data_IF_499123884780
#
_entry.id   IF_499123884780
#
_cell.length_a   1.000
_cell.length_b   1.000
_cell.length_c   1.000
_cell.angle_alpha   90.00
_cell.angle_beta   90.00
_cell.angle_gamma   90.00
#
_symmetry.space_group_name_H-M   'P 1'
#
loop_
_entity.id
_entity.type
_entity.pdbx_description
1 polymer ?
#
# COMPACT_ATOMS: atom_id res chain seq x y z
N UNK A 1 18.46 3.27 65.25
CA UNK A 1 17.30 5.11 64.91
C UNK A 1 17.76 4.75 63.39
N UNK A 2 18.70 4.67 62.65
CA UNK A 2 18.80 4.84 61.22
C UNK A 2 17.70 3.86 60.68
N UNK A 3 17.69 2.67 61.17
CA UNK A 3 17.26 1.41 60.25
C UNK A 3 15.47 1.39 60.03
N UNK A 4 14.77 2.33 61.09
CA UNK A 4 13.81 2.71 61.59
C UNK A 4 13.29 4.10 60.14
N UNK A 5 14.37 4.75 60.14
CA UNK A 5 14.22 6.09 59.66
C UNK A 5 14.29 5.96 58.01
N UNK A 6 15.11 4.51 57.41
CA UNK A 6 15.37 4.28 56.34
C UNK A 6 14.13 3.71 55.73
N UNK A 7 13.15 2.74 57.10
CA UNK A 7 12.19 1.90 56.33
C UNK A 7 11.00 2.59 56.29
N UNK A 8 10.85 4.27 57.12
CA UNK A 8 9.55 5.33 57.08
C UNK A 8 9.77 6.34 55.54
N UNK A 9 11.27 6.27 55.18
CA UNK A 9 11.52 6.96 54.20
C UNK A 9 10.95 6.19 52.90
N UNK A 10 11.53 4.65 52.54
CA UNK A 10 11.35 3.63 51.62
C UNK A 10 9.69 3.80 51.30
N UNK A 11 8.71 3.71 52.84
CA UNK A 11 7.28 3.37 51.93
C UNK A 11 6.65 4.71 51.54
N UNK A 12 7.10 5.89 52.23
CA UNK A 12 6.89 7.19 51.67
C UNK A 12 6.87 7.38 50.34
N UNK A 13 8.45 6.84 49.86
CA UNK A 13 9.15 6.47 48.53
C UNK A 13 8.14 6.02 47.37
N UNK A 14 7.97 4.93 47.74
CA UNK A 14 6.95 3.65 47.13
C UNK A 14 5.35 4.23 47.31
N UNK A 15 4.74 4.94 48.08
CA UNK A 15 3.28 5.56 48.23
C UNK A 15 3.40 6.82 47.29
N UNK A 16 4.55 7.46 46.88
CA UNK A 16 4.53 8.84 46.10
C UNK A 16 4.42 8.04 44.65
N UNK A 17 5.64 7.20 44.62
CA UNK A 17 5.60 6.23 43.51
C UNK A 17 4.17 5.97 42.77
N UNK A 18 3.45 5.52 43.45
CA UNK A 18 2.17 4.86 42.88
C UNK A 18 0.78 5.77 43.05
N UNK A 19 0.91 7.19 43.55
CA UNK A 19 0.16 7.80 43.61
C UNK A 19 0.38 9.24 41.85
N UNK A 20 1.27 8.70 41.37
CA UNK A 20 2.02 9.34 40.32
C UNK A 20 1.97 8.65 38.55
N UNK A 21 1.07 7.52 38.53
CA UNK A 21 0.76 6.80 37.63
C UNK A 21 0.03 7.45 36.63
N UNK A 22 0.49 7.56 35.70
CA UNK A 22 0.00 8.26 34.61
C UNK A 22 -0.99 7.65 33.86
N UNK A 23 -2.90 8.06 33.46
CA UNK A 23 -3.43 7.13 32.88
C UNK A 23 -3.13 6.95 31.58
N UNK A 24 -2.83 5.78 31.17
CA UNK A 24 -2.57 5.05 30.14
C UNK A 24 -3.99 5.00 29.31
N UNK A 25 -4.09 6.21 28.30
CA UNK A 25 -5.24 6.18 27.37
C UNK A 25 -4.99 5.14 26.25
N UNK A 26 -5.66 4.43 26.13
CA UNK A 26 -5.44 3.41 25.02
C UNK A 26 -6.14 4.08 23.85
N UNK A 27 -5.05 4.51 22.38
CA UNK A 27 -5.43 4.76 21.52
C UNK A 27 -6.55 4.25 20.73
N UNK A 28 -7.47 4.96 20.18
CA UNK A 28 -8.66 4.04 19.92
C UNK A 28 -7.97 3.11 18.43
N UNK A 29 -8.18 1.76 18.35
CA UNK A 29 -8.06 1.31 17.16
C UNK A 29 -9.04 1.84 15.42
N UNK A 30 -7.79 2.60 14.97
CA UNK A 30 -8.41 3.29 13.68
C UNK A 30 -9.31 2.14 12.98
N UNK A 31 -10.16 3.02 13.17
CA UNK A 31 -11.33 2.08 12.19
C UNK A 31 -11.36 2.36 10.53
N UNK A 32 -10.71 2.32 9.62
CA UNK A 32 -10.90 2.96 8.51
C UNK A 32 -12.50 3.00 8.13
N UNK A 33 -13.03 4.51 8.07
CA UNK A 33 -14.25 4.64 6.92
C UNK A 33 -13.83 4.12 6.02
N UNK A 34 -14.93 3.38 5.52
CA UNK A 34 -14.76 2.73 3.73
C UNK A 34 -15.87 4.11 3.13
N UNK A 35 -14.58 4.66 2.31
CA UNK A 35 -15.19 5.86 1.92
C UNK A 35 -16.30 5.66 0.57
N UNK A 36 -17.26 6.64 0.90
CA UNK A 36 -18.41 6.27 0.28
C UNK A 36 -18.24 5.61 -1.45
N UNK A 37 -19.12 3.97 -1.35
CA UNK A 37 -19.04 3.65 -2.59
C UNK A 37 -19.76 4.51 -3.37
N UNK A 38 -19.10 5.51 -3.95
CA UNK A 38 -19.92 6.10 -5.60
C UNK A 38 -20.02 4.85 -6.74
N UNK A 39 -21.51 4.05 -6.77
CA UNK A 39 -21.56 3.46 -7.72
C UNK A 39 -21.35 4.41 -9.14
N UNK A 40 -20.39 4.30 -9.49
CA UNK A 40 -19.81 4.99 -10.91
C UNK A 40 -20.20 4.11 -11.53
N UNK A 41 -20.72 4.24 -12.93
CA UNK A 41 -20.65 3.23 -13.98
C UNK A 41 -19.70 2.88 -14.21
N UNK A 42 -19.41 1.26 -14.37
CA UNK A 42 -18.22 0.42 -14.79
C UNK A 42 -18.94 0.53 -16.04
N UNK A 43 -17.63 1.53 -16.62
CA UNK A 43 -18.38 0.82 -18.88
C UNK A 43 -17.10 -0.65 -19.31
N UNK A 44 -18.11 -1.72 -19.59
CA UNK A 44 -17.86 -2.47 -20.00
C UNK A 44 -17.07 -2.17 -21.73
N UNK A 45 -15.71 -3.27 -21.89
CA UNK A 45 -15.82 -3.43 -23.58
C UNK A 45 -14.51 -2.60 -24.13
N UNK A 46 -14.65 -1.60 -23.13
CA UNK A 46 -12.98 -0.73 -23.39
C UNK A 46 -12.20 -1.06 -22.49
N UNK A 47 -10.46 -1.56 -23.07
CA UNK A 47 -9.31 -1.53 -22.20
C UNK A 47 -8.75 -0.50 -22.39
N UNK A 48 -7.95 0.20 -20.86
CA UNK A 48 -7.30 1.50 -20.74
C UNK A 48 -5.68 1.03 -20.17
N UNK A 49 -5.64 -0.41 -19.94
CA UNK A 49 -4.25 -1.38 -19.50
C UNK A 49 -3.92 -2.19 -20.32
N UNK A 50 -3.10 -2.54 -20.15
CA UNK A 50 -2.41 -4.08 -20.49
C UNK A 50 -1.26 -4.27 -19.20
N UNK A 51 -1.24 -5.55 -18.65
CA UNK A 51 -0.10 -5.71 -18.09
C UNK A 51 0.62 -6.98 -18.89
N UNK A 52 2.14 -6.98 -18.75
CA UNK A 52 3.17 -7.88 -19.08
C UNK A 52 3.83 -7.96 -18.62
N UNK A 53 4.50 -9.02 -17.61
CA UNK A 53 5.54 -9.81 -16.65
C UNK A 53 6.98 -9.25 -17.96
N UNK A 54 7.46 -9.06 -17.22
CA UNK A 54 9.08 -9.09 -17.59
C UNK A 54 10.20 -10.16 -16.85
N UNK A 55 10.73 -11.26 -16.86
CA UNK A 55 11.50 -11.68 -15.86
C UNK A 55 12.40 -11.54 -16.27
N UNK A 56 13.19 -10.48 -16.90
CA UNK A 56 15.05 -10.32 -16.96
C UNK A 56 14.65 -9.19 -15.79
N UNK A 57 13.21 -8.11 -15.94
CA UNK A 57 13.86 -7.22 -15.31
C UNK A 57 13.52 -7.31 -13.65
N UNK A 58 12.47 -8.89 -13.31
CA UNK A 58 11.70 -8.99 -12.58
C UNK A 58 10.75 -8.23 -11.84
N UNK A 59 9.95 -7.91 -13.25
CA UNK A 59 8.95 -6.64 -13.02
C UNK A 59 7.69 -6.77 -13.55
N UNK A 60 6.44 -6.22 -13.54
CA UNK A 60 5.23 -5.69 -14.21
C UNK A 60 5.45 -4.82 -14.67
N UNK A 61 5.57 -4.67 -16.41
CA UNK A 61 5.27 -3.58 -17.17
C UNK A 61 3.93 -3.35 -17.30
N UNK A 62 3.32 -2.42 -17.17
CA UNK A 62 1.84 -1.71 -17.27
C UNK A 62 2.28 -0.57 -18.37
N UNK A 63 0.92 -1.11 -19.52
CA UNK A 63 0.73 0.30 -20.23
C UNK A 63 -0.26 0.59 -20.46
N UNK A 64 -0.94 1.64 -20.21
CA UNK A 64 -1.74 2.63 -20.24
C UNK A 64 -2.02 3.13 -21.92
N UNK A 65 -3.40 3.44 -22.27
CA UNK A 65 -3.30 3.56 -23.44
C UNK A 65 -4.81 3.99 -23.75
N UNK A 66 -5.53 4.63 -24.67
CA UNK A 66 -6.68 5.20 -24.70
C UNK A 66 -7.03 6.33 -23.79
N UNK A 67 -5.52 7.17 -23.54
CA UNK A 67 -5.67 8.14 -22.42
C UNK A 67 -6.27 9.24 -22.36
N UNK A 68 -6.75 9.77 -23.50
CA UNK A 68 -7.41 10.91 -24.42
C UNK A 68 -8.66 10.72 -23.93
N UNK A 69 -9.21 10.16 -23.44
CA UNK A 69 -10.28 9.40 -22.25
C UNK A 69 -10.37 9.50 -20.85
N UNK A 70 -9.58 9.77 -20.26
CA UNK A 70 -9.53 8.86 -19.16
C UNK A 70 -8.62 10.45 -18.37
N UNK A 71 -9.10 10.70 -17.46
CA UNK A 71 -8.67 12.04 -16.33
C UNK A 71 -7.75 11.36 -14.98
N UNK A 72 -7.26 10.50 -14.77
CA UNK A 72 -6.57 9.57 -14.17
C UNK A 72 -6.61 8.63 -13.88
N UNK A 73 -5.59 7.54 -14.08
CA UNK A 73 -5.34 6.64 -13.38
C UNK A 73 -4.45 6.11 -12.19
N UNK A 74 -5.35 5.00 -11.61
CA UNK A 74 -4.75 4.94 -10.47
C UNK A 74 -4.20 3.22 -10.28
N UNK A 75 -3.00 3.13 -9.94
CA UNK A 75 -2.46 1.49 -10.13
C UNK A 75 -2.00 0.95 -8.51
N UNK A 76 -2.18 -0.30 -8.43
CA UNK A 76 -1.86 -0.89 -7.01
C UNK A 76 -1.48 -2.45 -7.37
N UNK A 77 0.22 -2.90 -7.62
CA UNK A 77 0.18 -4.15 -7.41
C UNK A 77 0.63 -4.43 -5.97
N UNK A 78 0.26 -5.61 -5.51
CA UNK A 78 -0.08 -6.59 -4.18
C UNK A 78 0.54 -7.21 -4.18
N UNK A 79 1.48 -7.83 -2.81
CA UNK A 79 2.08 -9.78 -3.33
C UNK A 79 2.59 -9.74 -2.14
N UNK A 80 2.47 -11.18 -2.26
CA UNK A 80 3.70 -11.92 -1.01
C UNK A 80 5.00 -12.01 -1.26
N UNK A 81 5.84 -11.47 -0.59
CA UNK A 81 7.38 -11.87 -0.96
C UNK A 81 8.28 -12.08 0.59
N UNK A 82 9.06 -12.77 0.27
CA UNK A 82 9.56 -13.73 1.57
C UNK A 82 8.56 -13.90 2.99
N UNK A 83 7.69 -14.21 2.41
CA UNK A 83 6.56 -14.41 3.48
C UNK A 83 5.68 -12.85 3.82
N UNK A 84 6.15 -11.80 3.84
CA UNK A 84 5.57 -10.22 4.06
C UNK A 84 4.85 -9.87 3.07
N UNK A 85 3.85 -9.20 3.22
CA UNK A 85 2.73 -8.20 2.42
C UNK A 85 3.65 -6.97 1.91
N UNK A 86 3.32 -6.96 0.55
CA UNK A 86 4.06 -6.21 -0.41
C UNK A 86 3.92 -5.42 -1.60
N UNK A 87 3.34 -4.40 -1.87
CA UNK A 87 3.02 -3.44 -3.00
C UNK A 87 3.66 -2.68 -2.99
N UNK A 88 3.02 -2.36 -4.58
CA UNK A 88 3.54 -0.64 -5.12
C UNK A 88 2.70 -0.21 -5.80
N UNK A 89 2.04 1.17 -5.62
CA UNK A 89 0.88 1.89 -5.51
C UNK A 89 1.16 3.44 -6.61
N UNK A 90 0.71 3.92 -7.20
CA UNK A 90 0.80 5.26 -7.95
C UNK A 90 -0.29 5.41 -8.93
N UNK A 91 -0.13 6.67 -9.38
CA UNK A 91 -1.43 7.60 -10.35
C UNK A 91 -0.57 7.97 -11.15
N UNK A 92 -0.97 7.96 -12.01
CA UNK A 92 -0.73 9.14 -13.20
C UNK A 92 -2.23 9.90 -13.62
N UNK A 93 -1.45 11.18 -13.92
CA UNK A 93 -2.69 12.44 -14.63
C UNK A 93 -2.24 12.15 -16.50
N UNK A 94 -2.74 11.74 -17.46
CA UNK A 94 -2.53 11.92 -18.68
C UNK A 94 -2.04 13.30 -18.94
N UNK A 95 -1.09 13.06 -19.86
CA UNK A 95 -0.67 14.26 -20.83
C UNK A 95 -0.31 13.93 -22.09
N UNK A 96 -0.45 12.58 -22.55
CA UNK A 96 -0.65 12.20 -24.03
C UNK A 96 -1.13 11.08 -24.23
N UNK A 97 -1.21 10.37 -25.17
CA UNK A 97 -1.65 9.02 -25.76
C UNK A 97 -1.72 7.93 -24.97
N UNK A 98 -0.90 7.62 -24.82
CA UNK A 98 0.17 6.52 -24.04
C UNK A 98 1.20 6.70 -23.02
N UNK A 99 0.79 5.90 -21.89
CA UNK A 99 1.94 5.97 -20.38
C UNK A 99 2.62 4.55 -20.29
N UNK A 100 3.29 4.81 -19.55
CA UNK A 100 4.13 3.28 -18.96
C UNK A 100 4.70 3.02 -17.71
N UNK A 101 4.45 2.34 -16.75
CA UNK A 101 5.22 2.17 -15.81
C UNK A 101 5.79 0.76 -15.04
N UNK A 102 6.85 0.82 -15.22
CA UNK A 102 7.76 -0.51 -14.45
C UNK A 102 7.68 -1.21 -13.03
N UNK A 103 6.86 -1.84 -12.51
CA UNK A 103 6.48 -2.43 -11.15
C UNK A 103 7.51 -3.49 -10.70
N UNK A 104 8.70 -2.70 -10.00
CA UNK A 104 9.33 -4.09 -9.98
C UNK A 104 9.02 -4.68 -8.88
N UNK A 105 9.61 -5.94 -8.64
CA UNK A 105 8.91 -7.01 -7.21
C UNK A 105 10.18 -7.06 -6.63
N UNK A 106 10.76 -5.66 -5.86
CA UNK A 106 11.58 -5.69 -5.29
C UNK A 106 11.53 -3.91 -3.89
N UNK A 107 12.83 -3.68 -3.90
CA UNK A 107 12.87 -2.60 -3.21
C UNK A 107 14.40 -1.96 -3.89
N UNK A 108 14.24 -0.11 -4.12
CA UNK A 108 15.32 0.31 -4.86
C UNK A 108 15.62 0.94 -3.99
N UNK A 109 17.08 1.37 -3.65
CA UNK A 109 17.88 1.99 -2.56
C UNK A 109 18.95 2.81 -2.70
N UNK A 110 19.22 4.24 -3.46
CA UNK A 110 20.26 4.68 -3.89
C UNK A 110 20.53 4.01 -5.77
N UNK A 111 19.63 3.37 -6.26
CA UNK A 111 20.32 3.09 -7.56
C UNK A 111 20.20 1.91 -7.47
N UNK A 112 20.61 1.24 -6.27
CA UNK A 112 20.63 -0.33 -6.32
C UNK A 112 19.15 -0.97 -5.82
N UNK A 113 18.30 -1.82 -6.37
CA UNK A 113 17.34 -2.69 -6.48
C UNK A 113 17.42 -4.61 -6.01
N UNK A 114 17.42 -4.51 -5.09
CA UNK A 114 17.26 -5.85 -4.35
C UNK A 114 15.36 -6.19 -4.38
N UNK A 115 15.86 -7.77 -5.06
CA UNK A 115 14.85 -8.43 -5.91
C UNK A 115 13.95 -9.00 -4.23
N UNK A 116 12.32 -9.13 -4.30
CA UNK A 116 12.21 -10.12 -3.48
C UNK A 116 11.47 -11.59 -4.09
N UNK A 117 11.87 -12.62 -3.11
CA UNK A 117 11.47 -14.50 -3.67
C UNK A 117 10.31 -14.60 -3.42
N UNK A 118 9.82 -15.93 -3.77
CA UNK A 118 9.09 -16.59 -3.36
C UNK A 118 7.68 -16.06 -3.34
N UNK A 119 7.61 -15.01 -4.10
CA UNK A 119 6.52 -14.69 -5.19
C UNK A 119 5.05 -15.47 -5.09
N UNK A 120 4.05 -14.69 -4.35
CA UNK A 120 3.07 -15.37 -4.05
C UNK A 120 1.71 -14.39 -4.11
N UNK A 121 0.47 -14.46 -5.20
CA UNK A 121 -0.53 -13.82 -4.66
C UNK A 121 -0.81 -12.42 -5.33
N UNK A 122 0.00 -12.38 -6.12
CA UNK A 122 0.74 -11.08 -6.82
C UNK A 122 -1.12 -10.93 -7.62
N UNK A 123 -0.95 -9.10 -7.66
CA UNK A 123 -2.64 -9.04 -8.28
C UNK A 123 -2.22 -7.27 -8.23
N UNK A 124 -2.64 -6.97 -9.68
CA UNK A 124 -2.42 -5.63 -10.13
C UNK A 124 -3.55 -5.23 -10.26
N UNK A 125 -4.23 -4.32 -9.59
CA UNK A 125 -5.71 -3.15 -9.56
C UNK A 125 -5.16 -2.15 -10.61
N UNK A 126 -6.11 -1.76 -11.94
CA UNK A 126 -5.67 -0.78 -12.54
C UNK A 126 -7.29 -0.06 -12.78
N UNK A 127 -7.38 0.92 -12.08
CA UNK A 127 -8.58 2.15 -11.69
C UNK A 127 -8.54 3.44 -12.75
N UNK A 128 -8.98 3.19 -14.06
CA UNK A 128 -9.15 4.21 -14.82
C UNK A 128 -10.30 5.35 -14.79
N UNK A 129 -10.32 6.58 -13.89
CA UNK A 129 -11.40 7.21 -14.17
C UNK A 129 -11.16 7.92 -15.27
N UNK A 130 -12.38 7.86 -15.92
CA UNK A 130 -12.95 8.69 -17.48
C UNK A 130 -12.84 10.21 -17.31
N UNK A 131 -12.81 10.93 -18.13
CA UNK A 131 -13.41 11.94 -18.02
C UNK A 131 -14.80 12.80 -18.19
N UNK A 132 -15.63 11.47 -18.70
CA UNK A 132 -16.71 11.30 -18.80
C UNK A 132 -17.49 11.14 -17.36
N UNK A 133 -16.61 10.98 -16.23
CA UNK A 133 -16.77 10.54 -14.87
C UNK A 133 -16.94 8.97 -14.59
N UNK A 134 -17.03 8.36 -15.75
CA UNK A 134 -17.06 6.48 -15.40
C UNK A 134 -15.40 6.36 -14.86
N UNK A 135 -15.73 4.71 -14.52
CA UNK A 135 -14.69 4.28 -13.88
C UNK A 135 -14.70 3.08 -14.67
N UNK A 136 -13.05 2.63 -14.84
CA UNK A 136 -12.94 1.39 -15.69
C UNK A 136 -12.38 0.45 -14.51
N UNK A 137 -12.34 -0.35 -13.92
CA UNK A 137 -11.72 -1.45 -13.04
C UNK A 137 -10.86 -2.57 -13.75
N UNK A 138 -9.55 -2.81 -13.55
CA UNK A 138 -9.15 -3.94 -14.62
C UNK A 138 -8.30 -4.31 -13.31
N UNK A 139 -8.01 -5.74 -13.40
CA UNK A 139 -7.50 -6.83 -12.03
C UNK A 139 -6.71 -7.53 -13.20
N UNK A 140 -5.36 -7.60 -12.81
CA UNK A 140 -4.50 -8.73 -13.25
C UNK A 140 -4.26 -9.31 -12.41
N UNK A 141 -3.93 -10.90 -12.42
CA UNK A 141 -3.71 -11.77 -11.70
C UNK A 141 -2.54 -12.20 -12.25
N UNK A 142 -0.90 -12.28 -11.53
CA UNK A 142 0.19 -12.46 -12.06
C UNK A 142 0.67 -13.53 -11.09
N UNK A 143 1.53 -14.39 -11.74
CA UNK A 143 1.65 -15.46 -11.31
C UNK A 143 3.11 -16.02 -11.74
N UNK A 144 4.14 -14.92 -10.71
CA UNK A 144 5.87 -14.88 -11.18
C UNK A 144 6.49 -16.37 -10.49
N UNK A 145 7.17 -16.63 -11.27
CA UNK A 145 8.20 -17.93 -11.13
C UNK A 145 9.24 -17.89 -10.40
N UNK A 146 9.94 -16.71 -9.84
CA UNK A 146 10.98 -16.82 -8.55
C UNK A 146 10.49 -16.71 -7.11
#
# INVERSE_FOLDING_TARGET
MNVVRHLLVLTIVVFTLALFTPSVHAAKPRVRKSAPVTTRKVIPGVSFSSAKFSAASRSVIISFFNLDKVSKISYLLSYTGSGQAQGVGGSISPSGATDSRDLYFGTCSKGVCTPHYNIKNAKLLVTATLTSGGINIKRYILRPKW
#
